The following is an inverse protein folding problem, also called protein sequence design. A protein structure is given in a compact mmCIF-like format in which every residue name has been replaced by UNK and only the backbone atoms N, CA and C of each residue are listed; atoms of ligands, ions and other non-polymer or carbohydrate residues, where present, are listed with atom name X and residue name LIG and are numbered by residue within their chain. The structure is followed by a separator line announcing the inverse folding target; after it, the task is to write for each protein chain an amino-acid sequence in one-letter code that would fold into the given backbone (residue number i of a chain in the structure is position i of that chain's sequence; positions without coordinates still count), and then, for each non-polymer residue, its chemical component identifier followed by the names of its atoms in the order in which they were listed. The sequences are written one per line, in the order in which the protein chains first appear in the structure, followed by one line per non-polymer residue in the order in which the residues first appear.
data_IF_692261210168
#
_entry.id   IF_692261210168
#
_cell.length_a   1.000
_cell.length_b   1.000
_cell.length_c   1.000
_cell.angle_alpha   90.00
_cell.angle_beta   90.00
_cell.angle_gamma   90.00
#
_symmetry.space_group_name_H-M   'P 1'
#
loop_
_entity.id
_entity.type
_entity.pdbx_description
1 polymer ?
#
# COMPACT_ATOMS: atom_id res chain seq x y z
N UNK A 1 9.25 7.09 14.93
CA UNK A 1 10.62 8.11 14.86
C UNK A 1 11.85 7.28 14.42
N UNK A 2 11.72 6.37 13.80
CA UNK A 2 12.95 5.47 13.60
C UNK A 2 14.25 6.15 12.24
N UNK A 3 13.88 7.53 12.06
CA UNK A 3 14.49 8.33 11.61
C UNK A 3 15.75 9.08 12.65
N UNK A 4 15.32 8.49 14.03
CA UNK A 4 16.18 8.85 15.12
C UNK A 4 17.69 8.42 15.10
N UNK A 5 17.25 6.70 14.55
CA UNK A 5 18.28 5.43 14.41
C UNK A 5 18.42 5.17 13.43
N UNK A 6 18.46 5.64 12.14
CA UNK A 6 18.32 5.49 10.93
C UNK A 6 19.35 6.69 10.41
N UNK A 7 20.15 6.92 9.22
CA UNK A 7 21.02 7.53 8.53
C UNK A 7 20.50 7.68 6.70
N UNK A 8 19.81 7.03 6.53
CA UNK A 8 19.51 6.77 4.68
C UNK A 8 18.11 6.00 4.71
N UNK A 9 17.33 6.71 3.72
CA UNK A 9 16.68 6.00 2.67
C UNK A 9 15.76 6.09 1.43
N UNK A 10 16.38 4.97 0.88
CA UNK A 10 16.42 4.92 -0.72
C UNK A 10 14.84 4.61 -0.92
N UNK A 11 14.44 5.83 -2.06
CA UNK A 11 13.14 5.77 -2.38
C UNK A 11 12.80 4.62 -3.60
N UNK A 12 13.21 3.38 -2.88
CA UNK A 12 13.02 2.11 -4.01
C UNK A 12 11.48 1.81 -5.03
N UNK A 13 9.94 2.77 -3.96
CA UNK A 13 9.17 2.42 -4.12
C UNK A 13 8.56 1.13 -4.43
N UNK A 14 9.20 -0.12 -3.54
CA UNK A 14 8.90 -0.91 -4.38
C UNK A 14 7.14 -1.65 -4.21
N UNK A 15 6.78 -1.18 -3.20
CA UNK A 15 5.14 -1.47 -3.07
C UNK A 15 4.69 -0.47 -2.47
N UNK A 16 4.09 -0.06 -3.35
CA UNK A 16 2.30 0.53 -3.26
C UNK A 16 1.47 0.09 -2.13
N UNK A 17 1.85 0.03 -0.76
CA UNK A 17 0.94 -1.06 0.10
C UNK A 17 -0.64 -0.28 0.40
N UNK A 18 -1.10 -2.09 0.20
CA UNK A 18 -3.23 -1.00 1.23
C UNK A 18 -3.15 -2.25 2.22
N UNK A 19 -4.20 -1.48 3.27
CA UNK A 19 -4.71 -2.45 4.04
C UNK A 19 -5.96 -2.39 3.52
N UNK A 20 -6.79 -4.20 4.30
CA UNK A 20 -8.38 -3.63 3.97
C UNK A 20 -8.77 -3.70 5.74
N UNK A 21 -10.43 -2.86 5.95
CA UNK A 21 -10.81 -3.31 7.04
C UNK A 21 -11.65 -4.50 6.88
N UNK A 22 -10.83 -5.08 7.55
CA UNK A 22 -11.48 -6.60 7.52
C UNK A 22 -12.68 -6.71 8.72
N UNK A 23 -13.95 -7.33 8.41
CA UNK A 23 -15.02 -7.45 9.73
C UNK A 23 -15.75 -8.72 9.83
N UNK A 24 -15.94 -9.03 11.13
CA UNK A 24 -16.33 -10.01 11.59
C UNK A 24 -17.31 -10.79 10.42
N UNK A 25 -17.34 -11.74 10.33
CA UNK A 25 -18.58 -12.14 8.87
C UNK A 25 -19.65 -12.27 10.20
N UNK A 26 -19.57 -13.56 11.29
CA UNK A 26 -20.68 -13.78 12.00
C UNK A 26 -21.50 -11.97 12.89
N UNK A 27 -20.31 -11.25 12.75
CA UNK A 27 -21.34 -9.47 13.41
C UNK A 27 -22.07 -9.53 12.26
N UNK A 28 -21.35 -9.06 11.10
CA UNK A 28 -21.63 -8.55 9.38
C UNK A 28 -23.61 -9.38 9.55
N UNK A 29 -23.42 -10.68 9.25
CA UNK A 29 -24.36 -11.49 9.27
C UNK A 29 -25.76 -10.90 10.03
N UNK A 30 -25.27 -10.53 11.38
CA UNK A 30 -26.02 -10.43 12.72
C UNK A 30 -26.78 -9.19 12.55
N UNK A 31 -26.87 -8.31 11.48
CA UNK A 31 -26.79 -6.90 11.28
C UNK A 31 -27.76 -7.03 10.54
N UNK A 32 -28.75 -5.73 10.53
CA UNK A 32 -29.66 -5.70 9.60
C UNK A 32 -29.54 -5.09 8.47
N UNK A 33 -30.04 -4.90 7.00
CA UNK A 33 -29.65 -4.59 5.91
C UNK A 33 -29.29 -2.86 6.04
N UNK A 34 -29.77 -1.55 6.65
CA UNK A 34 -29.53 -0.69 7.37
C UNK A 34 -28.13 -0.54 7.79
N UNK A 35 -28.34 -1.17 8.73
CA UNK A 35 -27.05 -1.45 9.99
C UNK A 35 -25.57 -1.38 8.76
N UNK A 36 -26.06 -2.78 8.60
CA UNK A 36 -24.77 -3.22 7.17
C UNK A 36 -24.45 -2.23 6.30
N UNK A 37 -25.49 -1.12 5.69
CA UNK A 37 -25.50 -0.16 4.45
C UNK A 37 -24.44 0.95 5.64
N UNK A 38 -24.57 1.12 6.70
CA UNK A 38 -24.24 2.17 7.42
C UNK A 38 -23.04 1.52 7.73
N UNK A 39 -22.41 0.54 7.92
CA UNK A 39 -21.36 -0.01 8.68
C UNK A 39 -20.14 -0.07 7.00
N UNK A 40 -20.83 -0.17 6.11
CA UNK A 40 -20.14 -0.15 4.77
C UNK A 40 -19.78 1.11 4.38
N UNK A 41 -20.85 1.97 4.60
CA UNK A 41 -20.80 3.48 4.44
C UNK A 41 -19.20 4.20 5.13
N UNK A 42 -19.26 3.77 6.62
CA UNK A 42 -18.62 4.34 7.41
C UNK A 42 -16.91 3.65 6.89
N UNK A 43 -16.82 2.85 6.60
CA UNK A 43 -15.49 1.70 6.77
C UNK A 43 -14.97 2.46 5.11
N UNK A 44 -15.90 2.69 4.32
CA UNK A 44 -15.36 3.37 2.62
C UNK A 44 -15.21 5.27 3.30
N UNK A 45 -16.08 5.79 4.13
CA UNK A 45 -15.88 7.24 4.29
C UNK A 45 -14.43 7.24 5.24
N UNK A 46 -13.95 6.92 6.15
CA UNK A 46 -13.13 6.40 6.57
C UNK A 46 -11.93 5.47 6.19
N UNK A 47 -11.85 4.92 5.26
CA UNK A 47 -10.77 4.56 4.07
C UNK A 47 -10.37 5.92 2.79
N UNK A 48 -11.47 6.32 2.74
CA UNK A 48 -11.16 7.82 1.55
C UNK A 48 -10.36 9.12 2.38
N UNK A 49 -10.99 8.89 3.87
CA UNK A 49 -10.41 10.23 3.81
C UNK A 49 -8.89 10.00 4.48
N UNK A 50 -8.65 8.39 5.31
CA UNK A 50 -7.43 8.05 5.51
C UNK A 50 -6.67 8.43 4.62
N UNK A 51 -7.26 7.91 3.48
CA UNK A 51 -5.87 7.77 2.24
C UNK A 51 -5.50 9.31 2.07
N UNK A 52 -6.63 9.53 1.65
CA UNK A 52 -5.99 11.52 1.65
C UNK A 52 -5.13 12.20 2.66
N UNK A 53 -5.24 11.62 4.06
CA UNK A 53 -3.94 12.07 5.09
C UNK A 53 -2.88 11.64 4.52
N UNK A 54 -2.88 10.26 4.23
CA UNK A 54 -1.70 9.17 4.22
C UNK A 54 -1.00 9.87 3.19
N UNK A 55 -1.59 10.42 2.25
CA UNK A 55 -0.67 11.04 0.38
C UNK A 55 -0.09 12.56 0.95
N UNK A 56 -0.96 13.41 2.01
CA UNK A 56 -0.60 14.59 2.62
C UNK A 56 0.87 14.21 3.17
N UNK A 57 0.62 13.35 4.24
CA UNK A 57 1.93 12.54 4.81
C UNK A 57 2.89 12.42 4.33
N UNK A 58 3.08 11.70 3.27
CA UNK A 58 4.20 11.50 2.89
C UNK A 58 4.76 12.45 1.47
N UNK A 59 3.67 13.17 1.25
CA UNK A 59 4.36 14.63 0.44
C UNK A 59 4.89 15.35 1.36
N UNK A 60 4.73 15.44 2.58
CA UNK A 60 5.38 16.42 3.76
C UNK A 60 5.90 15.82 4.80
N UNK A 61 6.45 14.55 4.98
CA UNK A 61 7.60 13.84 5.82
C UNK A 61 8.95 14.11 4.78
N UNK A 62 8.95 13.97 3.70
CA UNK A 62 10.26 13.56 3.72
C UNK A 62 10.96 15.03 3.60
N UNK A 63 10.58 16.31 3.62
CA UNK A 63 11.27 17.21 3.98
C UNK A 63 11.55 17.63 5.55
N UNK A 64 10.87 16.94 6.27
CA UNK A 64 10.78 16.39 7.64
C UNK A 64 12.21 15.58 8.27
N UNK A 65 11.70 15.06 7.22
CA UNK A 65 13.23 13.76 7.69
C UNK A 65 14.26 14.00 7.55
N UNK A 66 14.32 14.88 5.83
CA UNK A 66 15.59 14.80 5.50
C UNK A 66 16.22 16.26 6.87
N UNK A 67 15.04 17.40 7.45
CA UNK A 67 15.88 18.26 8.23
C UNK A 67 15.76 17.70 9.79
N UNK A 68 15.94 16.51 9.85
CA UNK A 68 16.37 15.57 11.04
C UNK A 68 17.96 14.72 10.63
N UNK A 69 18.62 14.98 9.69
CA UNK A 69 19.70 14.69 8.75
C UNK A 69 19.91 13.51 8.63
N UNK A 70 18.18 13.03 8.00
CA UNK A 70 18.19 11.54 7.18
C UNK A 70 18.47 12.25 5.07
N UNK A 71 19.67 11.44 5.04
CA UNK A 71 19.39 10.81 3.61
C UNK A 71 18.67 10.61 2.81
N UNK A 72 17.76 11.54 1.66
CA UNK A 72 16.47 10.65 1.00
C UNK A 72 17.16 11.16 -0.33
N UNK A 73 17.12 10.14 -1.46
CA UNK A 73 17.85 9.76 -2.52
C UNK A 73 16.93 8.73 -3.30
N UNK A 74 16.74 9.20 -4.57
CA UNK A 74 16.26 7.67 -5.42
C UNK A 74 17.15 6.94 -6.39
N UNK A 75 17.18 5.43 -6.25
CA UNK A 75 17.85 4.64 -6.70
C UNK A 75 17.42 4.55 -8.07
N UNK A 76 18.37 3.36 -8.66
CA UNK A 76 17.88 3.49 -10.60
C UNK A 76 16.67 2.23 -10.41
N UNK A 77 15.03 2.81 -10.50
CA UNK A 77 14.18 2.14 -10.12
C UNK A 77 13.84 0.60 -11.03
N UNK A 78 14.33 1.37 -12.55
CA UNK A 78 14.41 -0.05 -13.51
C UNK A 78 15.30 -1.25 -13.45
N UNK A 79 16.51 -0.77 -12.66
CA UNK A 79 17.00 -2.36 -11.84
C UNK A 79 16.29 -2.29 -11.28
N UNK A 80 16.15 -2.19 -10.13
CA UNK A 80 15.22 -2.36 -8.67
C UNK A 80 13.61 -3.33 -9.45
N UNK A 81 13.07 -2.83 -10.12
CA UNK A 81 11.76 -3.31 -11.22
C UNK A 81 11.75 -4.75 -11.63
N UNK A 82 13.21 -4.66 -12.40
CA UNK A 82 13.70 -5.74 -13.16
C UNK A 82 13.97 -6.71 -12.89
N UNK A 83 15.28 -6.56 -11.24
CA UNK A 83 15.31 -7.78 -10.59
C UNK A 83 14.25 -8.06 -9.67
N UNK A 84 13.40 -7.45 -9.33
CA UNK A 84 12.19 -8.05 -8.37
C UNK A 84 11.75 -8.64 -9.25
N UNK A 85 10.90 -8.34 -10.52
CA UNK A 85 10.13 -9.20 -11.47
C UNK A 85 10.44 -10.83 -12.03
N UNK A 86 11.82 -10.33 -11.59
CA UNK A 86 12.35 -11.60 -12.02
C UNK A 86 12.26 -12.85 -10.86
N UNK A 87 12.83 -12.10 -9.93
CA UNK A 87 12.42 -13.11 -8.52
C UNK A 87 10.73 -13.59 -8.29
N UNK A 88 9.91 -13.15 -9.16
CA UNK A 88 8.30 -13.54 -8.30
C UNK A 88 7.88 -14.64 -9.45
N UNK A 89 8.66 -14.71 -11.06
CA UNK A 89 8.45 -15.69 -12.13
C UNK A 89 9.04 -16.75 -11.53
N UNK A 90 8.09 -17.97 -11.63
CA UNK A 90 8.34 -19.23 -11.32
C UNK A 90 8.68 -19.23 -9.40
N UNK A 91 7.71 -18.55 -8.83
CA UNK A 91 7.99 -18.46 -7.70
C UNK A 91 7.20 -19.59 -6.78
N UNK A 92 6.39 -20.03 -5.91
CA UNK A 92 5.23 -20.53 -5.58
C UNK A 92 4.41 -19.36 -5.22
N UNK A 93 4.71 -17.97 -4.92
CA UNK A 93 3.73 -16.98 -5.18
C UNK A 93 3.29 -16.86 -6.33
N UNK A 94 3.53 -16.72 -7.14
CA UNK A 94 3.48 -16.85 -9.07
C UNK A 94 2.41 -17.89 -9.16
N UNK A 95 2.86 -18.95 -8.78
CA UNK A 95 1.90 -20.09 -8.74
C UNK A 95 0.74 -20.18 -8.65
N UNK A 96 0.33 -19.44 -7.27
CA UNK A 96 -0.88 -19.57 -6.70
C UNK A 96 -1.93 -17.84 -7.43
N UNK A 97 -1.12 -17.58 -7.97
CA UNK A 97 -1.93 -16.69 -8.66
C UNK A 97 -2.81 -16.94 -9.71
N UNK A 98 -4.26 -16.85 -9.53
CA UNK A 98 -5.44 -16.73 -11.00
C UNK A 98 -5.01 -16.26 -12.29
N UNK A 99 -5.08 -17.32 -13.05
CA UNK A 99 -4.84 -17.00 -14.28
C UNK A 99 -5.25 -15.42 -14.85
N UNK A 100 -4.72 -14.51 -15.25
CA UNK A 100 -4.74 -13.47 -16.20
C UNK A 100 -5.20 -12.66 -15.49
N UNK A 101 -4.69 -12.72 -13.83
CA UNK A 101 -5.17 -11.61 -12.74
C UNK A 101 -4.31 -10.90 -12.85
N UNK A 102 -2.83 -10.75 -12.45
CA UNK A 102 -2.07 -9.81 -12.80
C UNK A 102 -2.11 -9.08 -13.82
N UNK A 103 -2.28 -9.48 -15.24
CA UNK A 103 -2.18 -8.39 -16.48
C UNK A 103 -3.45 -7.51 -16.11
N UNK A 104 -4.75 -8.03 -15.23
CA UNK A 104 -5.42 -7.63 -15.35
C UNK A 104 -5.59 -6.49 -14.02
N UNK A 105 -4.81 -6.64 -13.09
CA UNK A 105 -3.99 -5.70 -12.22
C UNK A 105 -3.09 -4.42 -13.08
N UNK A 106 -2.35 -4.85 -13.88
CA UNK A 106 -1.29 -4.09 -14.59
C UNK A 106 -2.18 -3.49 -15.66
N UNK A 107 -3.38 -3.54 -16.27
CA UNK A 107 -4.27 -2.78 -17.11
C UNK A 107 -5.01 -1.34 -16.51
N UNK A 108 -5.29 -2.04 -15.30
CA UNK A 108 -6.07 -0.95 -14.41
C UNK A 108 -4.80 0.37 -13.93
N UNK A 109 -3.93 -0.10 -13.69
CA UNK A 109 -2.53 1.23 -13.76
C UNK A 109 -2.15 1.46 -15.06
N UNK A 110 -3.12 2.65 -15.48
CA UNK A 110 -2.58 3.68 -16.35
C UNK A 110 -2.91 5.23 -15.49
#
# INVERSE_FOLDING_TARGET
KFYEVTKQIALTSHLVDLNYVAFSKATWDSLTPDQQMTVQRAADAASAWGRLKQLDKENNLADFIRSQGVEIYSPDLDAFRTHVQAQYVGSEFAASWPDGVLEKINALGN
#
